data_IF_376713362674
#
_entry.id   IF_376713362674
#
_cell.length_a   1.000
_cell.length_b   1.000
_cell.length_c   1.000
_cell.angle_alpha   90.00
_cell.angle_beta   90.00
_cell.angle_gamma   90.00
#
_symmetry.space_group_name_H-M   'P 1'
#
loop_
_entity.id
_entity.type
_entity.pdbx_description
1 polymer ?
#
# COMPACT_ATOMS: atom_id res chain seq x y z
N UNK A 1 16.04 24.60 2.33
CA UNK A 1 15.34 23.18 1.29
C UNK A 1 16.12 22.47 0.87
N UNK A 2 16.42 21.26 1.14
CA UNK A 2 17.59 20.35 0.12
C UNK A 2 16.90 20.55 -1.77
N UNK A 3 17.70 21.54 -2.43
CA UNK A 3 17.63 21.82 -3.71
C UNK A 3 18.43 20.88 -4.15
N UNK A 4 18.18 19.31 -4.09
CA UNK A 4 19.28 18.71 -4.66
C UNK A 4 19.04 18.40 -6.53
N UNK A 5 19.55 18.58 -7.31
CA UNK A 5 19.22 18.39 -8.84
C UNK A 5 19.31 17.56 -9.20
N UNK A 6 19.53 15.98 -8.57
CA UNK A 6 19.33 14.29 -8.60
C UNK A 6 19.42 13.86 -7.37
N UNK A 7 18.61 12.97 -7.36
CA UNK A 7 18.56 11.62 -6.80
C UNK A 7 18.99 10.52 -6.55
N UNK A 8 20.02 9.98 -6.08
CA UNK A 8 20.81 8.03 -6.31
C UNK A 8 18.74 7.27 -6.10
N UNK A 9 18.59 6.88 -6.72
CA UNK A 9 17.79 5.69 -6.83
C UNK A 9 18.34 4.16 -5.83
N UNK A 10 18.52 3.98 -4.53
CA UNK A 10 18.82 2.06 -4.35
C UNK A 10 17.65 1.21 -4.07
N UNK A 11 17.97 0.01 -3.95
CA UNK A 11 17.65 -1.09 -3.85
C UNK A 11 17.85 -2.00 -3.27
N UNK A 12 17.23 -2.23 -2.43
CA UNK A 12 18.02 -2.62 -0.79
C UNK A 12 19.44 -1.99 -0.65
N UNK A 13 19.36 -0.98 -0.32
CA UNK A 13 20.92 0.06 -0.74
C UNK A 13 21.88 -0.41 -1.53
N UNK A 14 21.58 -0.72 -2.76
CA UNK A 14 22.73 -0.80 -4.30
C UNK A 14 21.81 0.06 -4.66
N UNK A 15 22.56 1.34 -5.12
CA UNK A 15 21.97 1.81 -6.31
C UNK A 15 21.88 1.25 -7.80
N UNK A 16 21.08 1.92 -8.43
CA UNK A 16 19.79 1.44 -9.18
C UNK A 16 19.33 2.30 -10.43
N UNK A 17 19.76 3.74 -10.57
CA UNK A 17 19.56 4.26 -11.50
C UNK A 17 19.79 5.92 -10.36
N UNK A 18 18.97 6.56 -11.30
CA UNK A 18 18.78 8.61 -10.71
C UNK A 18 17.75 8.87 -11.38
N UNK A 19 17.03 9.73 -10.88
CA UNK A 19 16.02 10.59 -10.98
C UNK A 19 16.71 12.20 -11.07
N UNK A 20 16.98 12.56 -12.02
CA UNK A 20 17.59 13.71 -12.31
C UNK A 20 16.51 15.20 -12.57
N UNK A 21 15.95 16.30 -11.63
CA UNK A 21 15.59 17.31 -12.35
C UNK A 21 15.83 18.28 -13.71
N UNK A 22 15.00 18.05 -14.25
CA UNK A 22 15.48 19.06 -15.23
C UNK A 22 14.38 20.64 -15.07
N UNK A 23 14.67 21.62 -16.00
CA UNK A 23 14.12 22.68 -16.08
C UNK A 23 12.39 22.68 -16.53
N UNK A 24 11.86 23.68 -15.92
CA UNK A 24 10.27 23.36 -15.69
C UNK A 24 9.22 22.78 -14.36
N UNK A 25 10.12 22.30 -13.44
CA UNK A 25 9.74 21.27 -12.75
C UNK A 25 9.32 19.95 -13.49
N UNK A 26 10.80 19.12 -14.45
CA UNK A 26 10.70 18.21 -14.85
C UNK A 26 11.29 17.50 -13.87
N UNK A 27 11.11 15.99 -14.24
CA UNK A 27 11.49 14.36 -13.98
C UNK A 27 11.93 13.98 -14.50
N UNK A 28 13.07 12.57 -14.87
CA UNK A 28 13.39 12.45 -15.42
C UNK A 28 14.09 10.76 -14.55
N UNK A 29 13.70 9.44 -14.40
CA UNK A 29 14.44 8.47 -13.79
C UNK A 29 14.95 8.03 -15.22
N UNK A 30 16.54 7.38 -14.89
CA UNK A 30 17.12 6.21 -15.92
C UNK A 30 17.81 5.59 -14.89
N UNK A 31 17.70 4.70 -15.38
CA UNK A 31 18.28 3.20 -14.73
C UNK A 31 20.11 3.00 -14.89
N UNK A 32 21.13 2.96 -13.81
CA UNK A 32 22.32 2.27 -14.21
C UNK A 32 22.58 1.03 -15.04
N UNK A 33 23.34 1.38 -16.29
CA UNK A 33 23.83 0.58 -17.07
C UNK A 33 24.50 -0.97 -16.47
N UNK A 34 25.03 -0.51 -15.45
CA UNK A 34 25.58 -1.61 -14.33
C UNK A 34 24.18 -2.66 -13.61
N UNK A 35 23.16 -1.77 -13.39
CA UNK A 35 22.17 -2.64 -12.93
C UNK A 35 21.37 -3.08 -14.15
N UNK A 36 21.27 -2.75 -14.89
CA UNK A 36 20.26 -3.39 -16.56
C UNK A 36 21.24 -4.69 -16.51
N UNK A 37 23.02 -4.49 -17.15
CA UNK A 37 23.33 -5.59 -17.50
C UNK A 37 23.77 -7.09 -16.55
N UNK A 38 23.09 -6.56 -14.97
CA UNK A 38 23.08 -7.57 -14.20
C UNK A 38 21.67 -8.60 -14.37
N UNK A 39 22.31 -9.61 -14.28
CA UNK A 39 21.02 -10.93 -15.14
C UNK A 39 20.68 -11.18 -13.61
N UNK A 40 21.52 -11.00 -12.01
CA UNK A 40 21.25 -11.42 -11.15
C UNK A 40 20.61 -10.11 -9.84
N UNK A 41 20.38 -9.41 -10.72
CA UNK A 41 19.51 -7.77 -10.41
C UNK A 41 18.21 -8.20 -9.53
N UNK A 42 18.02 -7.55 -8.39
CA UNK A 42 16.87 -7.32 -7.89
C UNK A 42 15.88 -6.78 -8.58
N UNK A 43 14.22 -7.13 -8.85
CA UNK A 43 13.44 -6.50 -9.75
C UNK A 43 13.17 -5.48 -8.68
N UNK A 44 12.95 -4.59 -9.22
CA UNK A 44 12.55 -2.77 -9.11
C UNK A 44 10.93 -3.27 -9.07
N UNK A 45 10.29 -3.43 -10.49
CA UNK A 45 9.07 -3.33 -10.54
C UNK A 45 8.73 -4.40 -12.14
N UNK A 46 7.59 -4.87 -11.90
CA UNK A 46 7.03 -5.21 -13.56
C UNK A 46 6.95 -5.03 -14.73
N UNK A 47 6.71 -3.37 -14.11
CA UNK A 47 6.54 -2.21 -15.25
C UNK A 47 7.84 -2.05 -15.72
N UNK A 48 8.35 -2.67 -15.57
CA UNK A 48 9.85 -2.32 -15.91
C UNK A 48 10.79 -3.30 -16.63
N UNK A 49 9.76 -4.61 -16.51
CA UNK A 49 9.94 -5.88 -17.24
C UNK A 49 9.17 -6.18 -18.57
N UNK A 50 10.31 -6.59 -19.43
CA UNK A 50 9.98 -7.11 -20.73
C UNK A 50 9.28 -8.47 -20.87
N UNK A 51 8.75 -9.18 -21.66
CA UNK A 51 8.16 -10.79 -22.09
C UNK A 51 9.25 -11.54 -21.71
N UNK A 52 10.87 -11.04 -22.00
CA UNK A 52 11.79 -11.87 -21.79
C UNK A 52 13.04 -11.58 -21.05
N UNK A 53 12.08 -10.90 -19.81
CA UNK A 53 12.46 -10.41 -17.83
C UNK A 53 13.94 -9.41 -18.41
N UNK A 54 13.64 -8.68 -19.42
CA UNK A 54 14.96 -7.55 -19.41
C UNK A 54 14.37 -6.18 -19.01
N UNK A 55 15.29 -5.40 -18.51
CA UNK A 55 14.60 -3.68 -18.30
C UNK A 55 14.45 -2.77 -19.55
N UNK A 56 12.96 -2.88 -19.48
CA UNK A 56 12.13 -1.44 -20.27
C UNK A 56 13.04 -0.48 -19.89
N UNK A 57 14.09 0.16 -20.54
CA UNK A 57 14.92 1.33 -20.02
C UNK A 57 14.11 2.18 -21.06
N UNK A 58 12.86 2.81 -21.09
CA UNK A 58 12.60 3.87 -21.91
C UNK A 58 12.37 5.12 -20.95
N UNK A 59 13.14 5.89 -20.34
CA UNK A 59 13.13 7.25 -19.84
C UNK A 59 12.21 8.01 -20.22
N UNK A 60 11.47 8.49 -19.63
CA UNK A 60 9.81 9.65 -19.57
C UNK A 60 10.27 10.81 -18.72
N UNK A 61 10.30 12.03 -19.23
CA UNK A 61 10.34 12.99 -18.09
C UNK A 61 8.84 13.36 -18.27
N UNK A 62 8.60 13.67 -16.75
CA UNK A 62 7.40 14.18 -15.75
C UNK A 62 7.50 15.32 -15.37
N UNK A 63 6.39 16.31 -15.58
CA UNK A 63 5.89 17.72 -15.04
C UNK A 63 5.47 17.48 -13.90
N UNK A 64 5.70 18.14 -13.00
CA UNK A 64 5.21 18.28 -11.33
C UNK A 64 5.18 17.32 -10.86
N UNK A 65 4.74 16.33 -11.41
CA UNK A 65 4.77 14.48 -10.88
C UNK A 65 6.19 14.29 -11.04
N UNK A 66 6.50 12.87 -10.28
CA UNK A 66 7.90 11.73 -10.79
C UNK A 66 6.96 10.94 -11.32
N UNK A 67 7.67 9.83 -12.04
CA UNK A 67 7.12 8.95 -12.49
C UNK A 67 6.27 7.82 -11.79
N UNK A 68 5.23 7.46 -12.63
CA UNK A 68 4.01 6.51 -11.40
C UNK A 68 4.43 5.72 -11.01
N UNK A 69 5.99 4.75 -10.94
CA UNK A 69 6.29 3.95 -10.22
C UNK A 69 6.36 4.81 -8.32
N UNK A 70 7.00 5.63 -8.69
CA UNK A 70 8.14 7.00 -7.51
C UNK A 70 6.88 7.28 -6.85
N UNK A 71 5.63 8.12 -8.04
CA UNK A 71 4.50 8.79 -7.47
C UNK A 71 3.71 7.75 -6.61
N UNK A 72 3.76 6.68 -6.93
CA UNK A 72 3.31 5.68 -5.47
C UNK A 72 4.08 5.42 -4.44
N UNK A 73 4.86 5.70 -4.17
CA UNK A 73 5.55 5.29 -3.48
C UNK A 73 5.04 6.57 -2.14
N UNK A 74 4.85 7.92 -2.72
CA UNK A 74 4.38 9.27 -2.03
C UNK A 74 3.69 8.62 -0.89
N UNK A 75 3.31 9.89 0.15
CA UNK A 75 1.63 9.98 1.01
C UNK A 75 0.59 9.83 -0.24
N UNK A 76 -0.28 9.82 0.29
CA UNK A 76 -1.96 10.44 -0.11
C UNK A 76 -2.67 11.49 0.96
N UNK A 77 -3.80 12.07 0.36
CA UNK A 77 -4.89 12.66 1.20
C UNK A 77 -4.21 13.57 2.22
N UNK A 78 -4.54 13.17 3.43
CA UNK A 78 -4.65 14.69 4.39
C UNK A 78 -3.09 14.06 5.28
N UNK A 79 -2.20 13.14 4.93
CA UNK A 79 -0.76 12.73 5.19
C UNK A 79 -0.16 13.57 4.41
N UNK A 80 -0.36 13.62 3.00
CA UNK A 80 0.82 13.89 1.85
C UNK A 80 0.89 15.69 2.34
N UNK A 81 -0.65 16.23 2.62
CA UNK A 81 -0.58 17.84 3.16
C UNK A 81 0.02 18.24 3.95
N UNK A 82 -0.56 17.10 4.69
CA UNK A 82 0.54 17.45 6.62
C UNK A 82 2.09 17.89 6.46
N UNK A 83 2.89 16.48 5.59
CA UNK A 83 4.27 16.18 5.25
C UNK A 83 4.62 17.77 4.63
N UNK A 84 4.28 17.61 2.97
CA UNK A 84 4.17 18.81 2.22
C UNK A 84 3.96 19.79 3.42
N UNK A 85 3.46 20.44 4.34
CA UNK A 85 3.53 21.64 4.88
C UNK A 85 4.87 21.74 5.57
N UNK A 86 5.24 20.71 6.56
CA UNK A 86 6.17 20.42 7.30
C UNK A 86 7.18 20.85 6.36
N UNK A 87 7.52 20.26 4.99
CA UNK A 87 8.89 20.59 4.70
C UNK A 87 8.51 22.04 3.94
N UNK A 88 7.67 22.37 4.05
CA UNK A 88 7.76 23.77 2.73
C UNK A 88 7.78 23.58 1.81
N UNK A 89 6.98 22.51 1.04
CA UNK A 89 6.79 22.46 -0.41
C UNK A 89 5.11 22.41 -0.59
N UNK A 90 4.73 22.49 -2.12
CA UNK A 90 3.77 22.32 -2.36
C UNK A 90 3.18 20.61 -2.57
N UNK A 91 1.97 20.60 -2.31
CA UNK A 91 1.45 18.53 -2.40
C UNK A 91 1.74 18.63 -3.75
N UNK A 92 1.47 18.87 -4.80
CA UNK A 92 1.40 18.66 -5.95
C UNK A 92 2.91 18.41 -6.59
N UNK A 93 3.90 19.21 -5.79
CA UNK A 93 5.36 18.91 -6.35
C UNK A 93 5.79 18.09 -5.87
N UNK A 94 5.94 16.71 -6.71
CA UNK A 94 6.23 15.39 -6.44
C UNK A 94 8.05 14.85 -5.97
N UNK A 95 8.82 15.47 -6.91
CA UNK A 95 10.14 15.74 -6.55
C UNK A 95 10.92 15.96 -5.46
N UNK A 96 10.38 17.28 -4.84
CA UNK A 96 10.67 18.00 -4.09
C UNK A 96 10.50 16.86 -2.35
N UNK A 97 9.32 16.73 -2.59
CA UNK A 97 8.65 15.57 -1.57
C UNK A 97 9.28 14.57 -1.66
N UNK A 98 9.47 13.55 -2.60
CA UNK A 98 10.63 12.34 -2.58
C UNK A 98 12.17 12.74 -1.80
N UNK A 99 12.38 13.45 -1.80
CA UNK A 99 14.11 14.25 -1.73
C UNK A 99 13.89 14.53 -0.44
N UNK A 100 12.72 14.72 0.18
CA UNK A 100 12.55 14.93 1.64
C UNK A 100 12.35 13.73 2.52
N UNK A 101 11.59 12.55 1.97
CA UNK A 101 10.84 11.61 2.07
C UNK A 101 11.67 10.30 1.87
N UNK A 102 12.14 10.43 1.27
CA UNK A 102 12.84 9.28 0.21
C UNK A 102 13.48 8.01 1.60
N UNK A 103 13.84 8.58 2.78
CA UNK A 103 14.91 7.68 3.85
C UNK A 103 13.99 6.70 4.08
N UNK A 104 12.74 6.75 4.14
CA UNK A 104 11.95 5.81 4.28
C UNK A 104 10.39 5.45 3.45
N UNK A 105 10.99 4.87 2.35
CA UNK A 105 9.76 4.55 1.55
C UNK A 105 8.71 3.17 1.88
N UNK A 106 7.88 2.59 1.36
CA UNK A 106 7.42 1.50 1.35
C UNK A 106 8.58 0.49 0.55
N UNK A 107 8.74 -0.61 0.98
CA UNK A 107 9.46 -1.70 0.30
C UNK A 107 11.13 -1.44 0.66
N UNK A 108 12.03 -1.76 -0.26
CA UNK A 108 13.85 -1.12 -0.29
C UNK A 108 13.85 -0.18 -1.27
N UNK A 109 12.94 -0.09 -1.24
CA UNK A 109 13.70 1.33 -2.35
C UNK A 109 13.82 2.59 -1.28
N UNK A 110 15.04 3.54 -1.95
CA UNK A 110 15.45 4.41 -1.20
C UNK A 110 15.93 5.42 -2.11
N UNK A 111 15.27 7.10 -2.03
CA UNK A 111 15.96 7.94 -2.66
C UNK A 111 16.41 9.01 -1.92
N UNK A 112 17.71 9.24 -2.35
CA UNK A 112 19.19 9.90 -1.91
C UNK A 112 20.08 11.19 -2.42
N UNK A 113 19.51 12.45 -2.21
CA UNK A 113 20.38 13.25 -2.88
C UNK A 113 21.82 12.85 -3.41
N UNK A 114 21.98 13.14 -4.47
CA UNK A 114 23.71 12.32 -4.50
C UNK A 114 24.68 13.76 -4.51
N UNK A 115 25.45 12.89 -3.53
CA UNK A 115 26.45 13.44 -2.77
C UNK A 115 27.38 13.79 -3.92
N UNK A 116 27.60 15.40 -3.71
CA UNK A 116 28.91 16.24 -4.58
C UNK A 116 30.36 15.31 -4.02
N UNK A 117 30.49 14.38 -4.91
CA UNK A 117 31.86 13.88 -4.35
C UNK A 117 33.37 15.01 -4.22
N UNK A 118 32.97 16.71 -4.36
CA UNK A 118 33.80 17.56 -4.42
C UNK A 118 33.75 18.41 -3.29
N UNK A 119 32.46 18.08 -2.07
CA UNK A 119 32.50 18.37 -0.81
C UNK A 119 33.51 17.67 0.58
N UNK A 120 33.70 16.44 0.05
CA UNK A 120 34.38 15.38 0.81
C UNK A 120 35.89 15.82 0.78
N UNK A 121 36.27 16.79 -0.06
CA UNK A 121 37.73 17.04 -0.07
C UNK A 121 38.53 17.96 0.59
N UNK A 122 37.43 18.84 1.56
CA UNK A 122 37.80 19.68 2.44
C UNK A 122 38.07 19.70 4.22
N UNK A 123 37.39 18.22 4.48
CA UNK A 123 37.03 17.68 6.02
C UNK A 123 38.24 17.23 6.11
N UNK A 124 39.32 17.26 6.26
CA UNK A 124 40.39 16.33 6.73
C UNK A 124 40.54 16.48 8.62
N UNK A 125 39.62 15.95 9.52
CA UNK A 125 39.08 15.89 10.48
C UNK A 125 38.83 14.59 11.32
N UNK A 126 39.56 13.81 12.68
CA UNK A 126 38.71 12.59 13.09
C UNK A 126 37.67 12.87 13.86
N UNK A 127 36.78 13.89 13.96
CA UNK A 127 35.41 13.96 14.44
C UNK A 127 34.11 14.35 13.93
N UNK A 128 34.35 13.90 12.37
CA UNK A 128 33.07 14.13 11.74
C UNK A 128 32.18 13.07 11.14
N UNK A 129 32.22 11.60 12.12
CA UNK A 129 31.55 10.42 11.58
C UNK A 129 30.39 10.13 12.53
N UNK A 130 30.33 11.46 14.07
CA UNK A 130 29.22 11.40 14.68
C UNK A 130 28.35 12.92 14.45
N UNK A 131 27.48 13.11 13.85
CA UNK A 131 26.80 13.97 13.32
C UNK A 131 26.37 14.90 12.13
N UNK A 132 25.27 14.41 10.97
CA UNK A 132 25.00 14.44 10.06
C UNK A 132 23.42 13.66 9.82
N UNK A 133 22.69 13.34 11.01
CA UNK A 133 21.37 12.62 11.25
C UNK A 133 20.30 13.70 11.50
N UNK A 134 20.47 15.02 11.30
CA UNK A 134 20.03 15.87 11.66
C UNK A 134 18.91 16.46 10.37
N UNK A 135 17.53 15.93 10.74
CA UNK A 135 16.66 16.19 10.28
C UNK A 135 15.81 15.66 8.57
N UNK A 136 16.16 14.11 8.59
CA UNK A 136 15.43 13.72 8.06
C UNK A 136 14.07 13.40 8.70
N UNK A 137 12.86 13.72 7.81
CA UNK A 137 11.35 12.48 8.68
C UNK A 137 11.74 11.64 8.96
N UNK A 138 12.36 10.73 9.49
CA UNK A 138 12.39 9.35 10.01
C UNK A 138 10.52 9.31 10.58
N UNK A 139 9.17 7.93 10.12
CA UNK A 139 8.33 8.05 10.70
C UNK A 139 8.01 7.52 11.99
N UNK A 140 8.65 8.23 12.99
CA UNK A 140 8.23 7.49 14.35
C UNK A 140 7.33 8.64 15.43
N UNK A 141 6.31 7.60 15.58
CA UNK A 141 5.05 8.03 16.50
C UNK A 141 6.38 9.22 17.66
N UNK A 142 7.61 9.24 17.73
CA UNK A 142 8.57 9.19 19.25
C UNK A 142 8.47 10.87 18.85
N UNK A 143 8.53 11.66 18.20
CA UNK A 143 9.01 13.07 17.76
C UNK A 143 8.49 14.21 17.38
N UNK A 144 6.66 14.02 17.16
CA UNK A 144 5.77 14.89 16.19
C UNK A 144 4.68 15.10 16.57
N UNK A 145 4.72 15.91 17.60
CA UNK A 145 3.08 16.45 17.93
C UNK A 145 2.49 16.91 17.00
N UNK A 146 1.32 16.28 16.39
CA UNK A 146 1.09 16.67 15.34
C UNK A 146 -0.09 17.53 15.30
N UNK A 147 0.26 18.82 15.09
CA UNK A 147 -1.14 20.02 14.99
C UNK A 147 -2.31 20.03 14.31
N UNK A 148 -3.55 19.63 14.75
CA UNK A 148 -4.92 19.25 14.28
C UNK A 148 -5.19 20.47 13.38
N UNK A 149 -4.64 21.30 12.80
CA UNK A 149 -5.14 22.71 11.75
C UNK A 149 -5.58 22.45 10.72
N UNK A 150 -4.68 21.05 10.15
CA UNK A 150 -4.27 21.05 8.95
C UNK A 150 -5.31 20.21 8.67
N UNK A 151 -6.41 19.67 9.68
CA UNK A 151 -7.20 17.94 9.20
C UNK A 151 -8.62 18.65 8.45
N UNK A 152 -9.02 20.10 8.84
CA UNK A 152 -10.26 20.80 8.29
C UNK A 152 -10.82 20.77 6.60
N UNK A 153 -9.83 20.69 5.91
CA UNK A 153 -9.94 20.74 4.84
C UNK A 153 -9.63 19.54 3.75
N UNK A 154 -9.51 18.63 4.01
CA UNK A 154 -9.11 17.36 2.83
C UNK A 154 -10.18 16.44 2.82
N UNK A 155 -10.80 16.58 1.86
CA UNK A 155 -12.03 15.60 1.82
C UNK A 155 -11.86 14.05 1.40
N UNK A 156 -12.92 13.20 1.42
CA UNK A 156 -13.28 12.12 1.21
C UNK A 156 -12.26 11.15 2.35
N UNK A 157 -13.03 10.32 3.52
CA UNK A 157 -13.10 9.00 3.70
C UNK A 157 -11.62 9.00 4.56
N UNK A 158 -10.70 9.65 5.20
CA UNK A 158 -9.34 9.29 5.82
C UNK A 158 -8.93 9.40 7.15
N UNK A 159 -8.87 8.07 8.08
CA UNK A 159 -8.40 8.36 9.41
C UNK A 159 -7.09 8.82 9.12
N UNK A 160 -6.04 9.45 10.15
CA UNK A 160 -4.41 9.93 10.03
C UNK A 160 -3.58 8.24 10.13
N UNK A 161 -3.32 7.88 9.37
CA UNK A 161 -1.98 6.60 9.39
C UNK A 161 -0.66 7.24 9.57
N UNK A 162 -0.11 6.48 10.57
CA UNK A 162 1.11 6.95 11.44
C UNK A 162 2.03 5.90 11.44
N UNK A 163 3.16 5.72 10.87
CA UNK A 163 4.19 4.91 11.09
C UNK A 163 4.89 5.08 12.52
N UNK A 164 4.85 3.58 13.55
CA UNK A 164 5.15 3.70 15.05
C UNK A 164 6.51 2.86 14.95
N UNK A 165 7.22 2.96 16.04
CA UNK A 165 8.23 2.19 16.48
C UNK A 165 8.08 1.75 17.66
N UNK A 166 8.25 0.40 18.14
CA UNK A 166 7.52 -0.14 19.18
C UNK A 166 8.47 -1.61 20.09
N UNK A 167 8.08 -1.88 20.77
CA UNK A 167 8.66 -3.19 21.14
C UNK A 167 8.35 -4.30 20.09
N UNK A 168 9.21 -4.62 19.46
CA UNK A 168 9.14 -6.21 18.56
C UNK A 168 9.26 -5.50 16.95
N UNK A 169 8.83 -4.38 16.42
CA UNK A 169 9.18 -4.27 15.21
C UNK A 169 8.15 -2.71 14.80
N UNK A 170 8.50 -2.70 13.83
CA UNK A 170 7.44 -1.27 12.53
C UNK A 170 6.06 -1.59 12.80
N UNK A 171 5.16 -0.67 13.04
CA UNK A 171 4.25 -0.89 12.93
C UNK A 171 3.46 0.06 12.25
N UNK A 172 2.37 -0.06 11.65
CA UNK A 172 1.48 1.49 10.99
C UNK A 172 0.37 1.30 12.07
N UNK A 173 0.00 3.08 12.57
CA UNK A 173 -1.05 3.16 13.01
C UNK A 173 -2.39 3.57 12.59
N UNK A 174 -3.38 3.18 12.01
CA UNK A 174 -4.50 3.72 11.76
C UNK A 174 -5.48 4.61 13.00
N UNK A 175 -5.47 6.09 13.06
CA UNK A 175 -6.33 6.59 13.81
C UNK A 175 -8.06 6.63 13.52
N UNK A 176 -8.77 6.72 14.41
CA UNK A 176 -10.15 7.26 14.68
C UNK A 176 -10.31 8.51 13.69
N UNK A 177 -10.95 8.49 12.59
CA UNK A 177 -11.35 9.81 12.04
C UNK A 177 -12.78 10.01 12.92
N UNK A 178 -13.30 11.35 12.81
CA UNK A 178 -14.69 12.70 13.20
C UNK A 178 -15.91 11.98 12.41
N UNK A 179 -15.49 11.43 11.12
CA UNK A 179 -16.52 10.55 9.81
C UNK A 179 -16.91 9.51 10.43
N UNK A 180 -15.63 8.64 10.41
CA UNK A 180 -15.85 7.26 10.72
C UNK A 180 -15.05 6.94 12.52
N UNK A 181 -15.73 7.08 13.31
CA UNK A 181 -15.15 6.55 14.48
C UNK A 181 -14.58 4.95 15.10
N UNK A 182 -15.62 4.16 14.17
CA UNK A 182 -15.34 2.99 14.25
C UNK A 182 -14.51 2.50 13.22
N UNK A 183 -14.27 3.36 12.46
CA UNK A 183 -13.11 2.43 11.61
C UNK A 183 -12.00 1.49 11.57
N UNK A 184 -11.72 1.89 13.06
CA UNK A 184 -10.08 1.09 13.43
C UNK A 184 -11.03 -0.60 14.04
N UNK A 185 -12.13 -0.44 14.80
CA UNK A 185 -12.85 -1.49 15.13
C UNK A 185 -13.17 -2.79 13.75
N UNK A 186 -13.67 -1.46 12.89
CA UNK A 186 -14.54 -2.35 11.48
C UNK A 186 -13.32 -3.21 10.55
N UNK A 187 -12.15 -2.03 10.77
CA UNK A 187 -11.03 -2.82 10.41
C UNK A 187 -10.19 -3.71 10.86
N UNK A 188 -9.99 -4.16 11.96
CA UNK A 188 -9.35 -4.89 13.07
C UNK A 188 -10.70 -5.98 12.46
N UNK A 189 -11.63 -6.00 12.91
CA UNK A 189 -12.55 -7.36 12.55
C UNK A 189 -12.62 -7.58 11.54
N UNK A 190 -12.32 -7.35 10.64
CA UNK A 190 -12.86 -7.29 9.01
C UNK A 190 -11.10 -8.25 9.00
N UNK A 191 -10.02 -7.74 9.64
CA UNK A 191 -8.78 -8.82 8.89
C UNK A 191 -8.71 -9.48 9.49
N UNK A 192 -9.00 -9.62 11.03
CA UNK A 192 -9.24 -11.27 11.70
C UNK A 192 -9.98 -11.79 11.33
N UNK A 193 -11.53 -11.56 11.07
CA UNK A 193 -12.04 -12.87 10.04
C UNK A 193 -11.21 -13.59 8.85
N UNK A 194 -10.69 -12.14 8.30
CA UNK A 194 -9.38 -12.66 6.93
C UNK A 194 -8.79 -13.69 6.91
N UNK A 195 -8.20 -13.76 8.57
CA UNK A 195 -7.17 -14.60 8.88
C UNK A 195 -7.96 -16.12 9.03
N UNK A 196 -9.27 -15.97 10.07
CA UNK A 196 -9.61 -17.42 10.45
C UNK A 196 -10.22 -18.34 9.13
N UNK A 197 -11.17 -17.47 7.84
CA UNK A 197 -11.06 -17.68 6.60
C UNK A 197 -9.83 -18.17 5.61
N UNK A 198 -8.61 -17.92 6.06
CA UNK A 198 -7.22 -18.44 5.60
C UNK A 198 -6.46 -17.51 4.63
N UNK A 199 -6.85 -16.23 4.77
CA UNK A 199 -6.09 -15.20 4.39
C UNK A 199 -4.61 -14.84 4.77
N UNK A 200 -3.77 -14.90 4.16
CA UNK A 200 -2.57 -14.56 4.97
C UNK A 200 -2.42 -12.91 5.01
N UNK A 201 -2.46 -12.67 6.59
CA UNK A 201 -2.39 -10.96 6.57
C UNK A 201 -1.21 -11.08 7.51
N UNK A 202 -0.90 -9.75 7.83
CA UNK A 202 0.51 -8.88 8.83
C UNK A 202 -0.43 -9.46 10.38
N UNK A 203 0.80 -9.71 11.17
CA UNK A 203 0.16 -9.41 12.77
C UNK A 203 -0.86 -7.92 13.30
N UNK A 204 -1.63 -8.11 13.18
CA UNK A 204 -2.55 -6.85 13.78
C UNK A 204 -3.11 -6.91 15.56
N UNK A 205 -3.24 -5.56 15.87
CA UNK A 205 -3.68 -5.01 16.91
C UNK A 205 -4.90 -3.89 17.10
N UNK A 206 -5.66 -4.11 18.06
CA UNK A 206 -6.73 -3.29 18.42
C UNK A 206 -6.26 -2.55 19.76
N UNK A 207 -5.47 -1.23 19.69
CA UNK A 207 -5.11 -0.61 20.76
C UNK A 207 -5.83 0.56 21.42
N UNK A 208 -6.28 0.62 22.46
CA UNK A 208 -6.71 1.40 23.27
C UNK A 208 -5.84 2.76 22.97
N UNK A 209 -6.30 4.24 22.69
CA UNK A 209 -6.17 5.21 22.59
C UNK A 209 -5.50 5.87 23.76
N UNK A 210 -5.21 5.46 25.00
CA UNK A 210 -4.76 5.95 25.94
C UNK A 210 -3.53 5.08 26.08
N UNK A 211 -3.44 4.45 25.55
CA UNK A 211 -2.07 3.22 25.89
C UNK A 211 -1.17 3.22 24.86
N UNK A 212 -1.54 4.99 23.59
CA UNK A 212 -0.51 5.13 22.66
C UNK A 212 0.04 6.51 23.09
N UNK A 213 1.46 6.28 23.26
CA UNK A 213 2.07 7.37 23.82
C UNK A 213 2.17 8.67 22.49
N UNK A 214 2.39 9.64 23.28
CA UNK A 214 2.69 10.97 21.76
C UNK A 214 1.35 11.08 20.85
N UNK A 215 -0.08 10.13 21.40
CA UNK A 215 -0.74 10.99 19.93
C UNK A 215 -1.36 12.19 20.29
N UNK A 216 -2.39 12.90 19.48
CA UNK A 216 -2.81 13.89 19.13
C UNK A 216 -3.91 14.41 20.37
N UNK A 217 -3.51 15.75 20.92
CA UNK A 217 -4.58 15.88 21.76
C UNK A 217 -6.09 16.25 21.57
N UNK A 218 -6.91 15.38 22.43
CA UNK A 218 -8.36 15.59 21.91
C UNK A 218 -8.69 13.42 20.68
N UNK A 219 -7.60 13.67 20.52
CA UNK A 219 -8.14 11.98 19.25
C UNK A 219 -8.72 11.34 20.05
N UNK A 220 -8.71 11.24 21.49
CA UNK A 220 -10.23 10.36 22.10
C UNK A 220 -11.06 10.49 21.81
N UNK A 221 -11.50 11.75 21.43
CA UNK A 221 -13.31 12.29 21.52
C UNK A 221 -14.14 11.60 19.67
N UNK A 222 -12.73 11.25 19.14
CA UNK A 222 -13.27 10.57 17.64
C UNK A 222 -13.03 9.14 17.48
N UNK A 223 -12.95 8.47 18.80
CA UNK A 223 -13.24 6.85 19.11
C UNK A 223 -12.06 6.66 20.41
N UNK A 224 -12.37 5.34 20.81
CA UNK A 224 -11.70 4.38 21.42
C UNK A 224 -10.30 3.86 21.59
N UNK A 225 -10.30 3.43 20.00
CA UNK A 225 -9.08 2.46 19.52
C UNK A 225 -8.28 2.73 18.25
N UNK A 226 -7.41 2.13 18.17
CA UNK A 226 -6.83 2.50 16.83
C UNK A 226 -5.84 1.21 16.73
N UNK A 227 -6.39 0.63 15.14
CA UNK A 227 -6.34 -0.53 15.05
C UNK A 227 -4.24 -0.30 14.60
N UNK A 228 -3.43 -1.06 14.57
CA UNK A 228 -2.34 -1.21 14.29
C UNK A 228 -1.96 -2.42 13.55
N UNK A 229 -1.03 -2.48 12.37
CA UNK A 229 -0.70 -3.27 11.98
C UNK A 229 0.84 -3.48 11.54
N UNK A 230 1.50 -4.61 11.41
CA UNK A 230 2.56 -4.38 11.54
C UNK A 230 3.52 -4.66 10.05
N UNK A 231 3.94 -3.64 9.98
CA UNK A 231 4.86 -3.97 8.42
C UNK A 231 5.58 -5.18 7.76
N UNK A 232 5.17 -5.50 6.92
CA UNK A 232 5.77 -7.06 6.08
C UNK A 232 6.63 -6.68 5.50
N UNK A 233 6.68 -5.35 4.87
CA UNK A 233 7.77 -5.10 4.05
C UNK A 233 9.35 -4.78 5.16
N UNK A 234 9.24 -4.91 6.44
CA UNK A 234 10.39 -4.70 7.30
C UNK A 234 10.81 -5.99 8.05
N UNK A 235 11.54 -6.76 7.65
CA UNK A 235 12.12 -8.06 8.52
C UNK A 235 13.76 -7.55 9.42
N UNK A 236 13.72 -8.73 10.20
CA UNK A 236 15.10 -8.66 11.10
C UNK A 236 16.76 -9.02 9.76
N UNK A 237 17.06 -9.19 8.95
CA UNK A 237 17.32 -8.77 7.77
C UNK A 237 16.97 -7.70 7.03
N UNK A 238 16.42 -6.88 7.13
CA UNK A 238 16.55 -5.70 6.59
C UNK A 238 14.89 -5.22 5.71
N UNK A 239 14.93 -4.43 4.94
CA UNK A 239 13.41 -4.24 4.02
C UNK A 239 13.49 -5.32 3.27
N UNK A 240 12.26 -5.76 2.90
CA UNK A 240 11.94 -6.51 1.81
C UNK A 240 11.36 -5.88 1.03
N UNK A 241 11.04 -5.68 -0.49
CA UNK A 241 10.82 -4.90 -1.69
C UNK A 241 9.57 -5.07 -1.69
N UNK A 242 9.00 -4.58 -1.58
CA UNK A 242 7.33 -4.44 -2.63
C UNK A 242 6.91 -3.31 -3.41
N UNK A 243 6.25 -3.65 -4.40
CA UNK A 243 5.34 -2.56 -5.15
C UNK A 243 4.22 -3.07 -5.10
N UNK A 244 3.10 -1.74 -5.66
CA UNK A 244 1.20 -2.22 -5.71
C UNK A 244 1.07 -2.13 -7.31
N UNK A 245 -0.41 -2.99 -7.39
CA UNK A 245 -0.36 -3.11 -8.55
C UNK A 245 -0.77 -1.93 -10.07
N UNK A 246 -0.58 -0.76 -8.78
CA UNK A 246 -1.05 0.77 -9.29
C UNK A 246 0.52 1.18 -10.19
N UNK A 247 1.42 0.74 -9.33
CA UNK A 247 3.02 0.90 -10.14
C UNK A 247 3.22 0.09 -11.27
N UNK A 248 2.53 -1.37 -10.91
CA UNK A 248 2.69 -2.47 -11.82
C UNK A 248 2.39 -2.03 -13.23
N UNK A 249 1.03 -1.26 -13.56
CA UNK A 249 0.32 -0.98 -14.20
C UNK A 249 0.85 0.37 -14.64
N UNK A 250 2.00 1.01 -13.89
CA UNK A 250 2.34 2.43 -14.56
C UNK A 250 0.94 3.79 -14.52
N UNK A 251 -0.08 3.26 -13.32
CA UNK A 251 -0.80 4.55 -13.26
C UNK A 251 -0.58 5.53 -11.89
N UNK A 252 -1.18 6.15 -12.44
CA UNK A 252 -0.97 7.69 -11.17
C UNK A 252 -1.40 7.02 -10.22
N UNK A 253 -1.36 8.00 -8.65
CA UNK A 253 -2.22 7.52 -7.71
C UNK A 253 -3.63 7.65 -7.59
N UNK A 254 -3.95 9.15 -8.39
CA UNK A 254 -5.24 9.21 -8.54
C UNK A 254 -6.28 8.76 -9.45
N UNK A 255 -5.20 7.80 -10.24
CA UNK A 255 -6.03 6.81 -11.04
C UNK A 255 -6.21 5.16 -10.74
N UNK A 256 -6.04 5.27 -9.56
CA UNK A 256 -5.84 4.11 -8.65
C UNK A 256 -6.84 3.00 -8.85
N UNK A 257 -8.30 3.39 -9.52
CA UNK A 257 -9.41 2.49 -9.75
C UNK A 257 -9.39 2.36 -11.17
N UNK A 258 -8.51 2.51 -12.26
CA UNK A 258 -8.25 2.53 -13.35
C UNK A 258 -7.66 1.14 -13.71
N UNK A 259 -8.54 -0.36 -13.77
CA UNK A 259 -8.09 -1.60 -13.60
C UNK A 259 -9.03 -2.41 -13.10
N UNK A 260 -8.61 -3.43 -14.03
CA UNK A 260 -9.62 -4.45 -13.18
C UNK A 260 -8.93 -5.81 -12.62
N UNK A 261 -9.71 -6.56 -11.93
CA UNK A 261 -9.48 -8.23 -11.10
C UNK A 261 -8.87 -8.77 -11.96
N UNK A 262 -9.38 -8.82 -13.23
CA UNK A 262 -9.01 -9.82 -13.92
C UNK A 262 -7.56 -9.42 -14.83
N UNK A 263 -7.22 -8.45 -14.89
CA UNK A 263 -5.77 -7.43 -14.73
C UNK A 263 -4.58 -8.22 -13.87
N UNK A 264 -5.34 -7.86 -12.82
CA UNK A 264 -4.03 -8.31 -11.83
C UNK A 264 -4.32 -9.53 -11.46
N UNK A 265 -4.97 -10.77 -12.15
CA UNK A 265 -5.11 -12.26 -11.68
C UNK A 265 -3.79 -12.65 -13.08
N UNK A 266 -4.19 -12.02 -14.59
CA UNK A 266 -2.95 -12.45 -14.87
C UNK A 266 -1.74 -12.11 -14.89
N UNK A 267 -1.31 -10.83 -14.11
CA UNK A 267 -0.39 -10.91 -14.10
C UNK A 267 0.42 -12.04 -13.02
N UNK A 268 -0.34 -12.40 -12.08
CA UNK A 268 -0.12 -13.24 -11.17
C UNK A 268 -0.30 -14.77 -11.47
N UNK A 269 -0.63 -14.72 -12.30
CA UNK A 269 -0.46 -15.80 -13.37
C UNK A 269 0.66 -16.20 -13.93
N UNK A 270 0.98 -15.01 -14.76
CA UNK A 270 2.57 -15.28 -14.97
C UNK A 270 3.81 -14.85 -14.16
N UNK A 271 3.51 -14.27 -13.27
CA UNK A 271 4.88 -13.87 -12.49
C UNK A 271 4.61 -14.42 -10.84
N UNK A 272 4.47 -15.06 -10.76
CA UNK A 272 4.11 -15.51 -9.05
C UNK A 272 3.78 -17.42 -9.05
N UNK A 273 3.20 -17.98 -8.02
CA UNK A 273 2.93 -19.67 -7.79
C UNK A 273 1.60 -19.36 -7.71
N UNK A 274 1.02 -20.55 -7.55
CA UNK A 274 -0.38 -21.27 -7.64
C UNK A 274 -0.46 -20.53 -6.16
N UNK A 275 0.20 -20.50 -4.95
CA UNK A 275 -0.49 -19.86 -3.64
C UNK A 275 -0.79 -18.71 -3.79
N UNK A 276 0.12 -17.95 -4.54
CA UNK A 276 -0.20 -16.43 -4.96
C UNK A 276 -1.73 -16.33 -5.31
N UNK A 277 -2.00 -17.03 -6.50
CA UNK A 277 -3.22 -16.99 -7.00
C UNK A 277 -4.81 -17.45 -6.20
N UNK A 278 -3.95 -18.48 -5.26
CA UNK A 278 -5.46 -19.12 -4.72
C UNK A 278 -5.28 -18.14 -3.41
N UNK A 279 -4.24 -17.34 -2.72
CA UNK A 279 -4.52 -16.14 -2.04
C UNK A 279 -5.43 -15.07 -3.08
N UNK A 280 -5.10 -14.36 -3.46
CA UNK A 280 -5.53 -13.05 -4.00
C UNK A 280 -7.24 -13.84 -4.32
N UNK A 281 -7.57 -15.09 -5.23
CA UNK A 281 -9.19 -15.19 -4.93
C UNK A 281 -9.74 -15.39 -3.97
N UNK A 282 -9.07 -15.63 -2.79
CA UNK A 282 -9.67 -16.19 -1.49
C UNK A 282 -9.82 -14.55 -0.78
N UNK A 283 -8.83 -13.69 -0.89
CA UNK A 283 -9.06 -11.89 -0.82
C UNK A 283 -10.41 -11.32 -1.25
N UNK A 284 -10.42 -11.77 -2.89
CA UNK A 284 -10.96 -11.05 -3.99
C UNK A 284 -12.55 -11.78 -3.55
N UNK A 285 -12.53 -12.41 -3.16
CA UNK A 285 -14.42 -13.24 -2.62
C UNK A 285 -14.42 -12.71 -1.48
N UNK A 286 -13.66 -12.73 -0.35
CA UNK A 286 -13.81 -12.15 1.30
C UNK A 286 -14.02 -10.82 0.63
N UNK A 287 -13.75 -10.05 -0.17
CA UNK A 287 -13.46 -8.77 -0.33
C UNK A 287 -15.13 -8.58 -0.64
N UNK A 288 -15.69 -9.35 -1.36
CA UNK A 288 -16.95 -9.10 -2.04
C UNK A 288 -18.03 -9.29 -0.98
N UNK A 289 -17.66 -10.35 -0.26
CA UNK A 289 -18.48 -10.84 0.83
C UNK A 289 -18.83 -9.98 2.14
N UNK A 290 -17.99 -8.78 2.79
CA UNK A 290 -17.82 -8.37 3.72
C UNK A 290 -18.38 -6.76 2.18
N UNK A 291 -18.19 -6.72 1.33
CA UNK A 291 -18.43 -5.38 0.52
C UNK A 291 -17.33 -4.17 0.90
N UNK A 292 -15.86 -4.92 0.73
CA UNK A 292 -15.36 -3.68 0.78
C UNK A 292 -15.20 -3.00 -0.90
N UNK A 293 -15.59 -2.02 -1.04
CA UNK A 293 -15.74 -0.66 -2.07
C UNK A 293 -14.71 -0.12 -2.38
N UNK A 294 -13.31 -0.76 -1.58
CA UNK A 294 -12.29 0.70 -1.89
C UNK A 294 -11.28 -0.26 -1.91
N UNK A 295 -11.05 -1.52 -2.34
CA UNK A 295 -10.37 -2.79 -3.21
C UNK A 295 -9.75 -2.10 -3.96
N UNK A 296 -9.02 -1.06 -4.08
CA UNK A 296 -8.27 -0.62 -5.40
C UNK A 296 -6.91 -1.06 -5.77
N UNK A 297 -6.38 -0.79 -7.17
CA UNK A 297 -4.92 -0.76 -7.24
C UNK A 297 -3.86 -1.17 -6.26
N UNK A 298 -4.10 -0.05 -5.38
CA UNK A 298 -3.18 0.40 -4.57
C UNK A 298 -3.45 -1.00 -3.13
N UNK A 299 -4.06 -1.57 -2.99
CA UNK A 299 -4.22 -2.17 -1.85
C UNK A 299 -4.09 -4.06 -2.42
N UNK A 300 -3.15 -3.95 -3.40
CA UNK A 300 -3.01 -5.40 -3.87
C UNK A 300 -1.59 -4.72 -4.26
N UNK A 301 -0.72 -5.87 -3.85
CA UNK A 301 1.11 -5.86 -4.05
C UNK A 301 1.66 -6.99 -4.03
N UNK A 302 2.97 -6.67 -4.10
CA UNK A 302 3.78 -7.98 -4.41
C UNK A 302 4.64 -7.34 -3.78
N UNK A 303 5.23 -9.15 -3.04
CA UNK A 303 6.49 -8.66 -2.24
C UNK A 303 7.83 -9.66 -3.18
N UNK A 304 8.95 -9.23 -3.00
CA UNK A 304 10.10 -9.92 -3.37
C UNK A 304 11.08 -10.56 -2.10
N UNK A 305 10.77 -11.79 -1.54
CA UNK A 305 11.18 -12.21 -1.03
C UNK A 305 12.99 -12.40 -0.97
N UNK A 306 13.29 -13.11 -2.03
CA UNK A 306 14.61 -13.61 -3.07
C UNK A 306 15.01 -12.18 -3.86
N UNK A 307 14.52 -11.10 -3.33
CA UNK A 307 14.77 -9.99 -3.97
C UNK A 307 14.37 -9.87 -5.70
N UNK A 308 13.83 -11.20 -6.30
CA UNK A 308 13.89 -11.37 -7.63
C UNK A 308 12.08 -11.45 -8.21
N UNK A 309 11.58 -12.99 -7.75
CA UNK A 309 10.44 -13.42 -7.58
C UNK A 309 9.12 -12.73 -6.93
N UNK A 310 7.95 -12.54 -7.72
CA UNK A 310 7.62 -11.87 -6.85
C UNK A 310 6.58 -13.06 -6.34
N UNK A 311 5.81 -12.69 -5.11
CA UNK A 311 5.02 -13.43 -4.63
C UNK A 311 3.18 -12.40 -3.95
N UNK A 312 2.18 -12.84 -3.52
CA UNK A 312 1.25 -11.82 -3.50
C UNK A 312 1.32 -11.68 -2.11
N UNK A 313 1.60 -9.94 -1.79
CA UNK A 313 2.06 -9.74 -0.16
C UNK A 313 0.81 -10.11 0.75
N UNK A 314 1.15 -10.30 1.87
CA UNK A 314 -0.31 -10.13 3.15
C UNK A 314 -0.97 -9.27 2.82
N UNK A 315 -2.20 -9.39 2.90
CA UNK A 315 -4.08 -8.81 3.11
C UNK A 315 -3.26 -7.35 4.32
N UNK A 316 -4.19 -6.44 3.84
CA UNK A 316 -4.04 -5.31 4.48
C UNK A 316 -5.13 -4.04 4.04
N UNK A 317 -5.68 -3.00 4.72
CA UNK A 317 -6.80 -2.39 4.46
C UNK A 317 -8.24 -3.56 4.18
N UNK A 318 -8.46 -4.56 4.54
CA UNK A 318 -9.35 -5.38 4.60
C UNK A 318 -10.38 -4.76 5.37
N UNK A 319 -11.66 -4.25 5.15
CA UNK A 319 -12.92 -3.63 6.01
C UNK A 319 -14.29 -3.64 5.55
N UNK A 320 -14.98 -3.39 5.77
CA UNK A 320 -16.25 -3.37 4.94
C UNK A 320 -16.63 -1.79 5.28
N UNK A 321 -17.26 -1.03 3.57
CA UNK A 321 -17.52 0.00 3.20
C UNK A 321 -18.99 0.40 3.52
N UNK A 322 -19.70 -0.79 3.17
CA UNK A 322 -21.42 -0.45 2.86
C UNK A 322 -21.68 0.31 4.11
N UNK A 323 -22.01 0.41 4.93
CA UNK A 323 -22.05 1.11 6.37
C UNK A 323 -21.58 2.59 5.99
N UNK A 324 -20.56 3.28 5.73
CA UNK A 324 -20.44 4.37 5.68
C UNK A 324 -21.05 4.78 4.13
N UNK A 325 -20.93 3.80 2.33
CA UNK A 325 -21.22 4.55 1.70
C UNK A 325 -21.99 3.41 0.68
N UNK A 326 -23.14 3.55 1.71
CA UNK A 326 -24.54 2.78 1.41
C UNK A 326 -24.60 3.25 -0.48
N UNK A 327 -24.86 2.18 -1.00
CA UNK A 327 -24.71 1.98 -2.76
C UNK A 327 -23.93 2.05 -3.81
N UNK A 328 -22.85 1.99 -2.84
CA UNK A 328 -21.15 2.06 -3.72
C UNK A 328 -20.72 0.77 -4.44
N UNK A 329 -20.63 0.40 -5.44
CA UNK A 329 -19.75 -0.92 -6.17
C UNK A 329 -18.37 -1.44 -6.07
N UNK A 330 -17.98 -2.33 -6.55
CA UNK A 330 -16.68 -2.76 -6.27
C UNK A 330 -15.49 -1.70 -6.87
N UNK A 331 -14.40 -1.64 -6.10
CA UNK A 331 -13.17 -1.02 -6.37
C UNK A 331 -13.07 -0.92 -7.62
N UNK A 332 -13.12 -2.05 -8.64
CA UNK A 332 -12.57 -3.05 -9.87
C UNK A 332 -13.41 -3.45 -10.78
N UNK A 333 -13.12 -3.50 -11.74
CA UNK A 333 -14.24 -4.66 -12.52
C UNK A 333 -13.70 -5.97 -12.27
N UNK A 334 -15.08 -6.90 -12.15
CA UNK A 334 -14.41 -8.11 -11.89
C UNK A 334 -14.08 -8.41 -13.18
N UNK A 335 -15.07 -8.62 -14.19
CA UNK A 335 -14.73 -8.88 -15.72
C UNK A 335 -15.25 -7.44 -16.43
N UNK A 336 -16.64 -7.11 -16.51
CA UNK A 336 -16.93 -6.18 -17.65
C UNK A 336 -17.61 -4.83 -16.70
N UNK A 337 -17.80 -5.60 -15.38
CA UNK A 337 -19.32 -4.74 -14.36
C UNK A 337 -18.39 -4.55 -13.13
N UNK A 338 -18.57 -3.94 -11.96
CA UNK A 338 -18.20 -3.26 -10.89
C UNK A 338 -19.15 -3.86 -10.18
N UNK A 339 -20.92 -3.95 -10.59
CA UNK A 339 -21.59 -4.33 -9.58
C UNK A 339 -21.19 -5.29 -8.79
N UNK A 340 -21.91 -5.69 -7.39
CA UNK A 340 -21.50 -6.68 -6.95
C UNK A 340 -22.31 -7.94 -7.47
N UNK A 341 -23.22 -7.43 -7.87
CA UNK A 341 -24.04 -9.18 -8.03
C UNK A 341 -23.30 -9.60 -9.49
N UNK A 342 -22.85 -9.42 -10.15
CA UNK A 342 -21.88 -9.51 -11.03
C UNK A 342 -20.59 -10.23 -11.27
N UNK A 343 -20.16 -10.36 -9.50
CA UNK A 343 -19.35 -11.34 -9.21
C UNK A 343 -19.99 -12.91 -9.11
N UNK A 344 -19.92 -13.77 -9.73
CA UNK A 344 -20.89 -14.91 -10.30
C UNK A 344 -19.32 -15.94 -10.25
N UNK A 345 -20.03 -16.98 -9.68
CA UNK A 345 -18.92 -18.26 -10.62
C UNK A 345 -18.98 -18.26 -11.81
N UNK A 346 -19.86 -18.00 -12.97
CA UNK A 346 -18.84 -18.04 -14.21
C UNK A 346 -18.52 -16.77 -14.54
N UNK A 347 -18.72 -15.79 -13.73
CA UNK A 347 -17.71 -13.95 -14.18
C UNK A 347 -15.94 -15.05 -13.88
N UNK A 348 -16.17 -15.38 -12.37
CA UNK A 348 -14.94 -16.08 -12.23
C UNK A 348 -13.81 -17.12 -13.43
N UNK A 349 -14.97 -17.98 -13.85
CA UNK A 349 -14.69 -18.97 -14.79
C UNK A 349 -13.79 -18.14 -15.81
N UNK A 350 -14.58 -16.65 -16.31
CA UNK A 350 -14.86 -16.34 -17.41
C UNK A 350 -13.10 -15.23 -17.18
N UNK A 351 -13.02 -15.23 -15.90
CA UNK A 351 -11.78 -14.11 -15.53
C UNK A 351 -10.64 -15.67 -15.17
N UNK A 352 -10.57 -16.37 -15.27
CA UNK A 352 -9.51 -17.77 -15.30
C UNK A 352 -8.93 -18.15 -16.52
N UNK A 353 -10.07 -18.47 -17.33
CA UNK A 353 -9.70 -18.25 -18.59
C UNK A 353 -9.07 -17.53 -19.33
N UNK A 354 -9.53 -15.71 -19.44
CA UNK A 354 -8.63 -15.05 -19.72
C UNK A 354 -7.07 -14.77 -18.74
N UNK A 355 -7.37 -15.36 -17.62
CA UNK A 355 -5.60 -15.70 -17.24
C UNK A 355 -4.85 -16.36 -17.81
N UNK A 356 -5.43 -17.61 -18.19
CA UNK A 356 -4.95 -19.44 -18.85
C UNK A 356 -4.89 -20.36 -17.63
N UNK A 357 -5.44 -19.77 -17.19
CA UNK A 357 -5.41 -20.58 -15.37
C UNK A 357 -6.53 -21.50 -15.34
N UNK A 358 -6.49 -22.94 -14.87
CA UNK A 358 -7.42 -24.29 -14.40
C UNK A 358 -8.54 -23.27 -13.76
N UNK A 359 -9.70 -23.38 -14.34
CA UNK A 359 -11.06 -22.59 -14.06
C UNK A 359 -11.79 -23.06 -12.44
N UNK A 360 -11.16 -24.53 -12.80
CA UNK A 360 -11.30 -25.43 -11.08
C UNK A 360 -10.87 -24.51 -9.74
N UNK A 361 -9.69 -24.42 -10.22
CA UNK A 361 -8.78 -23.85 -8.93
C UNK A 361 -9.17 -22.72 -8.91
N UNK A 362 -9.77 -21.52 -9.65
CA UNK A 362 -10.48 -20.63 -9.32
C UNK A 362 -11.93 -20.52 -8.41
N UNK A 363 -12.88 -21.29 -9.45
CA UNK A 363 -13.64 -21.29 -8.36
C UNK A 363 -13.70 -22.47 -7.17
N UNK A 364 -13.27 -23.68 -7.49
CA UNK A 364 -12.98 -24.38 -6.17
C UNK A 364 -12.53 -23.19 -4.86
N UNK A 365 -11.59 -22.72 -5.31
CA UNK A 365 -10.81 -21.61 -4.26
C UNK A 365 -12.09 -20.63 -3.77
N UNK A 366 -13.20 -19.74 -4.61
CA UNK A 366 -14.09 -19.17 -4.31
C UNK A 366 -14.88 -19.75 -3.06
N UNK A 367 -15.49 -21.22 -3.80
CA UNK A 367 -16.39 -21.46 -3.30
C UNK A 367 -16.16 -21.78 -1.87
N UNK A 368 -14.85 -22.82 -1.86
CA UNK A 368 -14.00 -23.20 0.08
C UNK A 368 -13.81 -21.26 0.41
N UNK A 369 -14.00 -20.42 0.11
CA UNK A 369 -14.47 -19.09 0.96
C UNK A 369 -15.28 -18.52 0.94
N UNK A 370 -16.41 -19.27 0.96
CA UNK A 370 -17.68 -18.58 0.92
C UNK A 370 -17.85 -19.46 1.96
N UNK A 371 -17.92 -20.93 2.16
CA UNK A 371 -18.61 -21.63 2.90
C UNK A 371 -17.89 -21.61 4.12
N UNK A 372 -16.28 -21.39 4.07
CA UNK A 372 -15.70 -20.95 5.14
C UNK A 372 -16.15 -19.57 6.31
N UNK A 373 -16.58 -18.53 5.39
CA UNK A 373 -16.89 -17.41 5.42
C UNK A 373 -18.37 -17.80 6.45
N UNK A 374 -19.37 -18.41 5.63
CA UNK A 374 -20.17 -18.32 6.12
C UNK A 374 -20.40 -19.17 7.20
N UNK A 375 -19.56 -20.61 7.53
CA UNK A 375 -19.65 -20.50 9.10
C UNK A 375 -18.90 -20.01 10.10
N UNK A 376 -18.09 -19.27 9.65
CA UNK A 376 -17.45 -18.08 10.67
C UNK A 376 -18.47 -16.63 11.11
N UNK A 377 -18.53 -16.45 9.81
CA UNK A 377 -19.70 -15.04 9.90
C UNK A 377 -20.68 -15.34 11.46
N UNK A 378 -21.40 -16.28 11.13
CA UNK A 378 -22.19 -16.45 12.09
C UNK A 378 -22.30 -16.47 13.70
N UNK A 379 -20.78 -17.23 13.77
CA UNK A 379 -20.14 -17.02 15.27
C UNK A 379 -19.24 -15.54 15.36
N UNK A 380 -18.48 -15.52 14.62
CA UNK A 380 -17.85 -13.89 14.75
C UNK A 380 -18.29 -12.95 14.87
N UNK A 381 -19.28 -12.53 14.07
CA UNK A 381 -20.20 -11.03 14.08
C UNK A 381 -20.67 -10.43 15.50
N UNK A 382 -20.69 -11.50 16.67
CA UNK A 382 -21.15 -10.72 17.81
C UNK A 382 -19.78 -11.05 18.23
N UNK A 383 -18.75 -11.40 18.15
CA UNK A 383 -17.57 -11.15 19.11
C UNK A 383 -16.25 -10.64 18.76
N UNK A 384 -16.65 -10.37 17.84
CA UNK A 384 -15.46 -9.38 16.73
C UNK A 384 -16.16 -7.90 16.44
N UNK A 385 -15.34 -6.71 17.06
CA UNK A 385 -16.20 -5.83 16.98
C UNK A 385 -16.76 -4.91 16.41
N UNK A 386 -17.29 -5.58 15.55
CA UNK A 386 -18.13 -4.65 14.44
C UNK A 386 -19.01 -3.91 14.71
N UNK A 387 -19.60 -2.66 14.78
CA UNK A 387 -20.73 -1.80 14.91
C UNK A 387 -21.81 -2.68 14.46
N UNK A 388 -22.82 -2.46 15.31
CA UNK A 388 -24.13 -2.92 14.53
C UNK A 388 -24.52 -2.81 13.13
N UNK A 389 -24.29 -1.64 12.29
CA UNK A 389 -24.24 -0.78 11.70
C UNK A 389 -23.32 -1.78 10.32
N UNK A 390 -22.17 -1.84 10.74
CA UNK A 390 -21.66 -2.80 9.70
C UNK A 390 -22.07 -4.19 9.41
N UNK A 391 -22.22 -4.79 11.32
CA UNK A 391 -23.01 -6.24 10.61
C UNK A 391 -24.23 -6.03 9.76
N UNK A 392 -25.43 -5.25 9.66
CA UNK A 392 -26.17 -4.66 9.58
C UNK A 392 -25.93 -4.70 8.12
N UNK A 393 -25.01 -3.68 7.31
CA UNK A 393 -24.84 -3.72 6.19
C UNK A 393 -24.30 -4.74 5.70
N UNK A 394 -23.43 -5.59 5.94
CA UNK A 394 -23.08 -6.68 5.67
C UNK A 394 -23.93 -8.09 5.24
N UNK A 395 -25.22 -7.97 6.47
CA UNK A 395 -26.06 -9.10 6.09
C UNK A 395 -27.12 -8.44 5.21
N UNK A 396 -27.55 -7.25 4.70
CA UNK A 396 -28.37 -6.76 3.72
C UNK A 396 -27.66 -7.17 2.27
N UNK A 397 -26.77 -6.91 2.44
CA UNK A 397 -25.33 -7.10 0.87
C UNK A 397 -25.50 -8.29 0.64
N UNK A 398 -25.39 -9.21 1.81
CA UNK A 398 -25.05 -10.40 1.05
C UNK A 398 -26.75 -11.40 0.50
N UNK A 399 -27.61 -10.39 0.91
CA UNK A 399 -28.82 -11.17 0.02
C UNK A 399 -28.62 -11.18 -1.38
N UNK A 400 -27.86 -10.04 -1.64
CA UNK A 400 -27.94 -9.43 -2.58
C UNK A 400 -26.80 -10.01 -3.74
N UNK A 401 -25.95 -11.13 -3.33
CA UNK A 401 -25.20 -11.67 -3.59
C UNK A 401 -24.98 -12.59 -4.91
N UNK A 402 -24.95 -13.29 -5.35
CA UNK A 402 -25.09 -13.95 -6.54
C UNK A 402 -24.09 -15.55 -6.29
N UNK A 403 -23.43 -15.59 -5.33
CA UNK A 403 -22.38 -16.59 -4.92
C UNK A 403 -22.66 -17.47 -3.82
#
# INVERSE_FOLDING_TARGET
MMDAPALDILLHGRRIGTIARLDGDRSIFTFDDVYIADADRPTLSLAYKDQHGAVLNQPRAYQTKIEPFFSNLLPEGALREYLARRVGVKAAREYPLLAQLGGDLPGAVTAMPVQDAYQSSHASGPEAAAGRDSARLRFSLAGVQLKFSAIRNGGKAGGLTIPATGAGGDWIIKLPSAQHPDLPENEYAAMHLAEQVGIDIPEIDLLPLQAIDGLPDGISRYGASAYATRRFDRSMDGPIHIEDFAQIFGVFPDDKYKGSYREILRVLAIETDERSIVQFIRRLTYSVLIGNGDMHLKNWSLFYPDQRRPSLAPAYDLLSTLAYLPDDDAALKFHQSRAWSSFTYDALTMMADKAHLPSHLVTATAKETVERFDALWVQEKTHLPFSREVVRAIEEHRKHLSI
#
